data_IF_401512307320
#
_entry.id   IF_401512307320
#
_cell.length_a   1.000
_cell.length_b   1.000
_cell.length_c   1.000
_cell.angle_alpha   90.00
_cell.angle_beta   90.00
_cell.angle_gamma   90.00
#
_symmetry.space_group_name_H-M   'P 1'
#
loop_
_entity.id
_entity.type
_entity.pdbx_description
1 polymer ?
#
# COMPACT_ATOMS: atom_id res chain seq x y z
N UNK A 1 14.88 -9.55 -28.23
CA UNK A 1 15.61 -10.72 -27.13
C UNK A 1 14.51 -10.95 -26.54
N UNK A 2 13.90 -12.30 -26.76
CA UNK A 2 13.36 -13.70 -26.67
C UNK A 2 12.86 -13.30 -25.52
N UNK A 3 11.65 -13.22 -25.34
CA UNK A 3 11.01 -13.49 -23.66
C UNK A 3 10.69 -14.90 -23.85
N UNK A 4 11.46 -16.13 -23.42
CA UNK A 4 10.85 -17.33 -22.48
C UNK A 4 10.42 -17.65 -21.38
N UNK A 5 9.16 -17.48 -21.59
CA UNK A 5 8.20 -17.75 -20.87
C UNK A 5 7.97 -19.34 -20.66
N UNK A 6 8.72 -19.91 -20.22
CA UNK A 6 8.55 -21.82 -20.00
C UNK A 6 7.42 -21.90 -18.99
N UNK A 7 6.56 -22.80 -20.13
CA UNK A 7 5.77 -23.88 -19.36
C UNK A 7 5.76 -24.18 -17.84
N UNK A 8 4.24 -24.14 -17.47
CA UNK A 8 3.91 -24.85 -16.75
C UNK A 8 4.56 -26.23 -16.17
N UNK A 9 5.79 -25.62 -15.05
CA UNK A 9 6.56 -26.90 -14.65
C UNK A 9 5.66 -28.01 -13.83
N UNK A 10 5.02 -28.85 -14.48
CA UNK A 10 4.54 -30.16 -13.48
C UNK A 10 5.95 -30.72 -12.67
N UNK A 11 5.91 -30.63 -11.72
CA UNK A 11 6.35 -31.75 -11.15
C UNK A 11 6.30 -33.40 -10.77
N UNK A 12 7.32 -34.05 -11.73
CA UNK A 12 7.24 -35.46 -12.14
C UNK A 12 7.71 -36.35 -11.47
N UNK A 13 7.39 -37.68 -10.95
CA UNK A 13 7.80 -38.98 -10.15
C UNK A 13 9.39 -39.00 -10.25
N UNK A 14 10.09 -38.57 -11.62
CA UNK A 14 11.37 -38.64 -11.76
C UNK A 14 12.37 -37.29 -11.05
N UNK A 15 11.65 -35.93 -10.81
CA UNK A 15 12.25 -34.97 -9.60
C UNK A 15 12.19 -35.58 -8.87
N UNK A 16 11.03 -36.09 -8.20
CA UNK A 16 10.39 -36.81 -7.01
C UNK A 16 11.84 -37.94 -6.61
N UNK A 17 12.31 -38.30 -7.28
CA UNK A 17 13.15 -40.02 -7.12
C UNK A 17 14.90 -39.37 -7.14
N UNK A 18 14.62 -37.87 -7.72
CA UNK A 18 16.22 -37.77 -8.00
C UNK A 18 16.41 -36.87 -6.77
N UNK A 19 15.55 -36.08 -6.10
CA UNK A 19 15.73 -35.46 -4.85
C UNK A 19 15.67 -36.21 -3.77
N UNK A 20 14.80 -37.79 -3.74
CA UNK A 20 15.14 -38.75 -2.34
C UNK A 20 16.31 -39.23 -2.42
N UNK A 21 17.32 -39.49 -3.88
CA UNK A 21 18.22 -40.53 -4.24
C UNK A 21 19.32 -39.20 -3.52
N UNK A 22 19.36 -38.10 -4.17
CA UNK A 22 19.91 -36.97 -3.65
C UNK A 22 20.47 -36.56 -1.92
N UNK A 23 18.95 -36.36 -1.32
CA UNK A 23 19.13 -36.45 0.23
C UNK A 23 19.74 -37.40 0.83
N UNK A 24 19.46 -39.26 0.42
CA UNK A 24 20.05 -40.32 0.66
C UNK A 24 21.86 -40.13 1.06
N UNK A 25 22.13 -38.96 -0.31
CA UNK A 25 24.02 -39.24 -0.48
C UNK A 25 24.28 -37.88 0.24
N UNK A 26 23.40 -37.13 0.92
CA UNK A 26 23.63 -36.16 1.53
C UNK A 26 24.21 -35.03 0.77
N UNK A 27 23.63 -34.56 -0.57
CA UNK A 27 23.94 -33.45 -1.22
C UNK A 27 23.56 -32.44 -0.80
N UNK A 28 24.22 -31.18 -1.20
CA UNK A 28 23.68 -30.03 -0.62
C UNK A 28 22.38 -29.26 -0.98
N UNK A 29 21.50 -28.54 -0.20
CA UNK A 29 20.41 -28.31 -1.21
C UNK A 29 20.27 -27.52 -2.29
N UNK A 30 21.21 -26.55 -2.51
CA UNK A 30 21.82 -26.20 -4.01
C UNK A 30 22.00 -27.09 -5.20
N UNK A 31 22.55 -28.38 -4.84
CA UNK A 31 22.49 -29.44 -5.86
C UNK A 31 21.07 -29.67 -5.90
N UNK A 32 20.41 -30.39 -5.14
CA UNK A 32 19.46 -31.10 -5.22
C UNK A 32 18.07 -30.20 -5.67
N UNK A 33 18.29 -28.58 -5.62
CA UNK A 33 17.17 -27.38 -6.13
C UNK A 33 17.61 -26.70 -6.96
N UNK A 34 18.55 -26.78 -8.08
CA UNK A 34 19.08 -25.76 -8.65
C UNK A 34 18.13 -24.42 -9.09
N UNK A 35 16.86 -24.62 -8.86
CA UNK A 35 16.08 -23.12 -9.28
C UNK A 35 15.66 -22.85 -7.51
N UNK A 36 15.68 -23.05 -6.86
CA UNK A 36 15.44 -22.53 -5.76
C UNK A 36 16.30 -22.17 -4.68
N UNK A 37 17.53 -21.19 -5.04
CA UNK A 37 18.59 -21.04 -3.99
C UNK A 37 18.19 -20.19 -3.14
N UNK A 38 17.22 -19.48 -3.11
CA UNK A 38 16.81 -18.10 -2.42
C UNK A 38 15.87 -18.63 -1.01
N UNK A 39 15.72 -20.34 -1.17
CA UNK A 39 14.62 -20.41 0.06
C UNK A 39 15.57 -21.32 1.01
N UNK A 40 15.81 -20.94 1.96
CA UNK A 40 16.05 -21.50 3.46
C UNK A 40 15.46 -22.28 3.66
N UNK A 41 15.47 -23.44 4.16
CA UNK A 41 14.84 -24.76 4.80
C UNK A 41 16.32 -25.49 5.39
N UNK A 42 15.33 -25.10 7.27
CA UNK A 42 15.99 -26.27 8.32
C UNK A 42 15.47 -27.32 8.60
N UNK A 43 16.14 -28.54 8.23
CA UNK A 43 15.72 -29.88 8.55
C UNK A 43 15.84 -30.49 10.07
N UNK A 44 15.06 -31.07 10.67
CA UNK A 44 14.98 -31.53 11.88
C UNK A 44 14.31 -32.76 12.14
N UNK A 45 14.83 -33.84 12.77
CA UNK A 45 13.76 -35.25 12.57
C UNK A 45 14.56 -36.08 12.63
N UNK A 46 14.59 -37.63 13.65
CA UNK A 46 14.70 -38.66 13.23
C UNK A 46 13.09 -39.39 12.35
N UNK A 47 13.65 -39.81 11.40
CA UNK A 47 12.64 -40.94 10.70
C UNK A 47 11.52 -40.23 10.07
N UNK A 48 10.15 -40.94 9.93
CA UNK A 48 9.11 -40.34 9.08
C UNK A 48 8.79 -38.89 9.49
N UNK A 49 9.05 -37.62 9.83
CA UNK A 49 8.58 -36.58 10.13
C UNK A 49 9.21 -35.56 9.66
N UNK A 50 8.59 -34.92 8.14
CA UNK A 50 9.72 -34.28 7.85
C UNK A 50 8.89 -32.65 8.00
N UNK A 51 9.76 -31.82 8.74
CA UNK A 51 8.98 -30.70 9.34
C UNK A 51 9.46 -29.74 8.39
N UNK A 52 9.23 -29.18 7.59
CA UNK A 52 9.22 -28.20 6.28
C UNK A 52 8.77 -26.74 7.01
N UNK A 53 9.64 -25.76 6.93
CA UNK A 53 9.58 -24.66 7.25
C UNK A 53 10.29 -23.70 6.31
N UNK A 54 8.72 -23.24 5.79
CA UNK A 54 9.84 -22.35 3.92
C UNK A 54 9.52 -21.03 5.08
N UNK A 55 10.41 -20.31 4.58
CA UNK A 55 10.60 -19.08 5.56
C UNK A 55 11.32 -18.27 3.97
N UNK A 56 11.36 -17.09 3.79
CA UNK A 56 12.10 -16.47 2.82
C UNK A 56 12.98 -16.15 3.75
N UNK A 57 13.68 -16.85 4.95
CA UNK A 57 14.90 -16.05 5.58
C UNK A 57 14.60 -15.52 6.83
N UNK A 58 15.18 -15.64 8.30
CA UNK A 58 14.46 -14.63 9.26
C UNK A 58 15.36 -13.46 8.99
N UNK A 59 16.59 -13.65 7.68
CA UNK A 59 17.34 -12.35 7.67
C UNK A 59 17.46 -11.94 6.59
N UNK A 60 16.46 -11.97 5.80
CA UNK A 60 16.33 -11.30 4.49
C UNK A 60 15.38 -10.12 4.95
N UNK A 61 16.53 -8.99 4.03
CA UNK A 61 15.44 -7.04 4.55
C UNK A 61 14.38 -7.59 4.35
N UNK A 62 13.54 -6.58 4.77
CA UNK A 62 11.58 -6.14 5.23
C UNK A 62 11.93 -5.99 3.53
N UNK A 63 10.58 -6.39 3.28
CA UNK A 63 10.32 -5.75 1.74
C UNK A 63 10.00 -4.73 1.96
N UNK A 64 10.70 -3.79 1.11
CA UNK A 64 10.83 -2.24 1.47
C UNK A 64 10.49 -1.82 0.44
N UNK A 65 9.35 -1.32 -0.05
CA UNK A 65 9.00 0.09 -1.52
C UNK A 65 10.35 0.81 -0.90
N UNK A 66 11.45 1.22 -2.11
CA UNK A 66 12.49 1.96 -2.05
C UNK A 66 11.99 2.91 -3.40
N UNK A 67 12.12 4.37 -3.08
CA UNK A 67 11.76 5.23 -4.10
C UNK A 67 13.38 4.87 -5.00
N UNK A 68 13.10 5.69 -6.54
CA UNK A 68 14.26 5.25 -7.93
C UNK A 68 15.01 6.31 -7.38
N UNK A 69 14.76 7.26 -6.49
CA UNK A 69 16.12 8.32 -6.29
C UNK A 69 16.67 7.63 -4.82
N UNK A 70 16.31 6.16 -4.22
CA UNK A 70 17.10 6.30 -3.16
C UNK A 70 18.14 5.50 -3.14
N UNK A 71 19.51 5.59 -2.53
CA UNK A 71 21.14 4.71 -3.01
C UNK A 71 20.74 3.15 -2.60
N UNK A 72 19.32 3.08 -1.74
CA UNK A 72 19.02 1.47 -1.73
C UNK A 72 18.34 0.82 -2.81
N UNK A 73 18.00 1.66 -4.18
CA UNK A 73 17.60 1.01 -5.26
C UNK A 73 18.36 0.20 -5.80
N UNK A 74 19.73 0.02 -5.69
CA UNK A 74 20.70 0.07 -6.63
C UNK A 74 20.47 -2.17 -6.33
N UNK A 75 19.87 -2.14 -5.08
CA UNK A 75 19.63 -3.53 -4.28
C UNK A 75 18.13 -4.26 -4.76
N UNK A 76 17.50 -3.49 -5.38
CA UNK A 76 16.27 -3.55 -5.57
C UNK A 76 15.44 -4.96 -7.05
N UNK A 77 15.47 -6.26 -6.40
CA UNK A 77 15.15 -7.01 -7.33
C UNK A 77 13.78 -6.79 -8.36
N UNK A 78 13.17 -5.95 -8.20
CA UNK A 78 11.95 -5.97 -9.26
C UNK A 78 11.74 -4.10 -8.92
N UNK A 79 11.33 -3.80 -10.18
CA UNK A 79 11.41 -1.98 -10.05
C UNK A 79 9.39 -2.55 -10.32
N UNK A 80 8.58 -2.48 -9.71
CA UNK A 80 6.92 -1.86 -10.04
C UNK A 80 6.81 -0.58 -9.97
N UNK A 81 6.22 -0.40 -11.23
CA UNK A 81 5.52 0.89 -11.92
C UNK A 81 4.47 1.15 -11.09
N UNK A 82 4.07 1.84 -10.09
CA UNK A 82 2.96 1.83 -9.61
C UNK A 82 1.72 2.57 -10.23
N UNK A 83 1.02 2.55 -11.11
CA UNK A 83 -0.20 3.49 -11.49
C UNK A 83 -0.53 4.91 -9.98
N UNK A 84 -0.05 5.76 -10.27
CA UNK A 84 -0.34 7.01 -9.83
C UNK A 84 -2.02 6.87 -9.04
N UNK A 85 -3.10 6.46 -10.03
CA UNK A 85 -4.40 6.43 -9.65
C UNK A 85 -4.60 5.63 -8.34
N UNK A 86 -4.09 4.34 -8.56
CA UNK A 86 -3.92 3.19 -7.90
C UNK A 86 -3.53 4.15 -5.99
N UNK A 87 -2.21 4.48 -6.33
CA UNK A 87 -1.76 5.53 -4.85
C UNK A 87 -2.53 6.45 -4.62
N UNK A 88 -3.33 6.95 -5.02
CA UNK A 88 -4.37 8.34 -4.62
C UNK A 88 -5.56 7.96 -5.44
N UNK A 89 -6.14 6.93 -5.05
CA UNK A 89 -7.56 6.43 -5.19
C UNK A 89 -8.83 7.46 -4.49
N UNK A 90 -8.99 8.05 -3.62
CA UNK A 90 -9.39 8.84 -3.01
C UNK A 90 -9.83 10.46 -3.56
N UNK A 91 -10.67 10.68 -3.63
CA UNK A 91 -11.58 12.06 -3.41
C UNK A 91 -12.03 12.79 -2.69
N UNK A 92 -12.48 14.04 -2.09
CA UNK A 92 -13.25 13.72 -1.31
C UNK A 92 -14.82 13.68 -1.28
N UNK A 93 -15.35 12.91 -2.44
CA UNK A 93 -16.73 12.63 -1.99
C UNK A 93 -16.37 11.19 -1.58
N UNK A 94 -15.61 10.47 -2.14
CA UNK A 94 -15.23 9.12 -1.16
C UNK A 94 -14.66 9.33 -0.06
N UNK A 95 -13.94 10.02 0.46
CA UNK A 95 -13.74 10.25 1.56
C UNK A 95 -14.87 10.62 2.59
N UNK A 96 -15.78 11.70 2.30
CA UNK A 96 -16.93 11.85 3.18
C UNK A 96 -17.47 10.36 3.43
N UNK A 97 -17.64 9.77 2.07
CA UNK A 97 -18.94 8.89 2.12
C UNK A 97 -17.77 7.07 3.48
N UNK A 98 -16.78 7.68 3.45
CA UNK A 98 -15.98 6.37 3.77
C UNK A 98 -16.05 6.87 5.31
N UNK A 99 -15.78 8.13 6.10
CA UNK A 99 -15.74 8.60 7.09
C UNK A 99 -17.39 9.02 7.87
N UNK A 100 -18.51 8.61 7.10
CA UNK A 100 -19.89 9.27 7.27
C UNK A 100 -20.05 10.34 7.19
N UNK A 101 -19.34 11.61 6.69
CA UNK A 101 -19.51 12.78 6.82
C UNK A 101 -20.50 13.18 5.95
N UNK A 102 -21.58 13.96 6.20
CA UNK A 102 -22.82 14.19 5.59
C UNK A 102 -22.45 15.53 4.50
N UNK A 103 -21.72 15.79 3.98
CA UNK A 103 -21.25 16.28 2.91
C UNK A 103 -19.18 16.81 2.54
N UNK A 104 -18.96 16.33 1.70
CA UNK A 104 -17.85 16.27 1.01
C UNK A 104 -16.79 17.64 1.72
N UNK A 105 -17.58 18.68 1.64
CA UNK A 105 -16.97 19.61 2.01
C UNK A 105 -16.17 19.70 3.95
N UNK A 106 -17.29 18.57 4.07
CA UNK A 106 -16.66 18.75 5.62
C UNK A 106 -15.23 17.62 5.20
N UNK A 107 -15.38 16.97 4.38
CA UNK A 107 -13.87 16.25 4.26
C UNK A 107 -12.53 17.14 3.45
N UNK A 108 -13.02 17.91 2.92
CA UNK A 108 -12.90 19.21 2.76
C UNK A 108 -11.93 19.53 3.48
N UNK A 109 -12.93 20.47 4.59
CA UNK A 109 -11.87 21.26 5.67
C UNK A 109 -11.46 20.24 6.81
N UNK A 110 -11.52 19.06 6.85
CA UNK A 110 -10.73 18.26 7.66
C UNK A 110 -9.52 17.85 6.91
N UNK A 111 -9.09 17.70 5.50
CA UNK A 111 -8.38 17.79 5.08
C UNK A 111 -7.22 19.02 5.12
N UNK A 112 -7.72 20.26 5.33
CA UNK A 112 -7.28 21.34 5.28
C UNK A 112 -6.71 21.75 6.77
N UNK A 113 -7.32 21.06 7.69
CA UNK A 113 -7.08 21.23 9.35
C UNK A 113 -5.77 20.17 9.31
N UNK A 114 -5.91 19.22 8.53
CA UNK A 114 -4.91 18.54 9.04
C UNK A 114 -3.79 18.35 8.10
N UNK A 115 -3.28 19.28 6.98
CA UNK A 115 -2.51 19.78 6.23
C UNK A 115 -1.96 18.37 5.35
N UNK A 116 -2.86 17.47 4.81
CA UNK A 116 -2.64 16.81 4.08
C UNK A 116 -2.34 16.60 2.81
N UNK A 117 -2.54 18.13 2.53
CA UNK A 117 -1.97 18.46 1.12
C UNK A 117 -0.54 18.77 1.07
N UNK A 118 0.18 19.05 2.08
CA UNK A 118 1.42 19.09 2.40
C UNK A 118 2.44 18.15 2.41
N UNK A 119 2.06 16.86 2.50
CA UNK A 119 2.76 15.71 2.51
C UNK A 119 2.51 15.16 1.05
N UNK A 120 3.59 14.52 0.68
CA UNK A 120 3.33 14.23 -1.20
C UNK A 120 3.29 12.50 -1.03
N UNK A 121 3.62 11.97 0.18
CA UNK A 121 2.78 10.62 0.39
C UNK A 121 1.01 10.91 0.55
N UNK A 122 0.77 11.73 1.03
CA UNK A 122 -0.59 11.85 1.16
C UNK A 122 -1.79 12.29 0.30
N UNK A 123 -1.11 13.57 -0.51
CA UNK A 123 -1.82 13.69 -1.64
C UNK A 123 -0.72 14.12 -2.79
N UNK A 124 -1.67 13.58 -4.03
CA UNK A 124 -1.12 14.09 -5.37
C UNK A 124 -2.10 15.05 -6.02
N UNK A 125 -1.44 15.54 -7.09
CA UNK A 125 -2.02 17.07 -7.69
C UNK A 125 -1.41 16.90 -9.17
N UNK A 126 -2.41 16.46 -10.38
CA UNK A 126 -1.86 16.87 -12.20
C UNK A 126 -2.73 17.50 -12.17
N UNK A 127 -2.07 18.70 -13.59
CA UNK A 127 -2.99 19.89 -14.33
C UNK A 127 -3.06 18.35 -15.67
N UNK A 128 -4.46 18.38 -15.65
CA UNK A 128 -5.00 17.72 -17.56
C UNK A 128 -5.04 18.92 -18.24
N UNK A 129 -5.01 19.65 -18.89
CA UNK A 129 -5.21 20.88 -19.63
C UNK A 129 -5.93 22.39 -18.50
N UNK A 130 -6.47 22.85 -18.39
CA UNK A 130 -7.46 23.45 -17.77
C UNK A 130 -7.51 23.03 -16.72
N UNK A 131 -8.17 21.25 -16.04
CA UNK A 131 -8.64 21.24 -15.03
C UNK A 131 -7.80 20.31 -13.93
N UNK A 132 -7.49 20.15 -12.62
CA UNK A 132 -6.68 19.81 -11.79
C UNK A 132 -7.49 18.54 -11.14
N UNK A 133 -6.12 17.50 -10.82
CA UNK A 133 -7.21 16.01 -11.07
C UNK A 133 -6.31 15.58 -10.07
N UNK A 134 -6.59 15.48 -8.42
CA UNK A 134 -6.02 15.17 -7.60
C UNK A 134 -6.50 13.98 -6.48
N UNK A 135 -5.85 13.18 -5.90
CA UNK A 135 -6.20 12.38 -4.96
C UNK A 135 -5.45 12.90 -3.85
N UNK A 136 -6.10 11.67 -2.87
CA UNK A 136 -5.11 11.07 -1.50
C UNK A 136 -5.55 9.82 -1.31
N UNK A 137 -4.12 9.59 -0.96
CA UNK A 137 -3.66 7.79 -0.12
C UNK A 137 -4.55 7.73 0.59
N UNK A 138 -4.11 5.86 0.82
CA UNK A 138 -4.61 5.50 2.33
C UNK A 138 -4.16 6.05 3.23
N UNK A 139 -2.92 6.31 3.79
CA UNK A 139 -2.14 7.02 4.38
C UNK A 139 -3.03 8.41 5.01
N UNK A 140 -3.36 9.22 4.02
CA UNK A 140 -4.56 10.42 4.23
C UNK A 140 -5.51 9.71 5.03
N UNK A 141 -6.16 9.16 4.53
CA UNK A 141 -7.82 8.18 5.04
C UNK A 141 -7.17 7.94 6.51
N UNK A 142 -6.11 7.32 6.84
CA UNK A 142 -5.75 6.69 8.21
C UNK A 142 -5.93 7.43 8.92
N UNK A 143 -4.99 9.02 8.48
CA UNK A 143 -5.11 9.88 9.64
C UNK A 143 -6.10 10.57 9.68
N UNK A 144 -7.14 10.63 9.08
CA UNK A 144 -8.18 10.97 8.67
C UNK A 144 -9.26 10.53 10.22
N UNK A 145 -8.71 9.33 9.88
CA UNK A 145 -9.64 8.30 11.13
C UNK A 145 -8.93 8.73 12.14
N UNK A 146 -7.66 8.87 12.45
CA UNK A 146 -7.25 8.73 13.71
C UNK A 146 -7.60 9.60 14.61
N UNK A 147 -7.76 11.08 13.34
CA UNK A 147 -7.92 12.38 14.05
C UNK A 147 -9.30 12.38 14.95
N UNK A 148 -10.36 11.78 13.95
CA UNK A 148 -11.66 11.42 14.45
C UNK A 148 -11.99 10.73 15.45
N UNK A 149 -10.95 9.68 15.57
CA UNK A 149 -11.05 8.93 16.99
C UNK A 149 -10.51 9.46 18.09
N UNK A 150 -9.29 10.36 17.77
CA UNK A 150 -9.21 11.46 18.98
C UNK A 150 -9.90 12.57 19.36
N UNK A 151 -11.01 12.87 18.56
CA UNK A 151 -11.99 13.43 18.60
C UNK A 151 -12.23 14.96 18.41
N UNK A 152 -11.62 14.77 16.88
CA UNK A 152 -12.12 16.17 16.45
C UNK A 152 -12.99 16.40 16.36
N UNK A 153 -13.59 17.71 16.49
CA UNK A 153 -15.24 18.35 16.01
C UNK A 153 -14.78 18.98 14.82
N UNK A 154 -15.43 17.86 13.61
CA UNK A 154 -15.56 18.14 12.38
C UNK A 154 -16.24 19.04 12.15
N UNK A 155 -17.09 19.96 12.91
CA UNK A 155 -18.45 21.04 12.70
C UNK A 155 -17.78 22.00 13.47
N UNK A 156 -17.09 22.33 13.98
CA UNK A 156 -16.04 23.21 14.58
C UNK A 156 -14.79 23.82 13.50
N UNK A 157 -14.30 22.74 12.96
CA UNK A 157 -13.49 22.78 11.89
C UNK A 157 -14.52 23.24 10.75
N UNK A 158 -15.36 22.75 10.12
CA UNK A 158 -16.41 23.18 9.14
C UNK A 158 -17.34 24.70 9.14
N UNK A 159 -17.13 25.01 10.70
CA UNK A 159 -17.27 26.48 10.99
C UNK A 159 -16.15 27.31 11.10
N UNK A 160 -15.49 26.92 10.97
CA UNK A 160 -13.91 28.10 11.69
C UNK A 160 -14.07 28.17 10.07
N UNK A 161 -13.88 27.43 8.60
CA UNK A 161 -13.55 27.27 7.33
C UNK A 161 -14.03 28.14 7.17
N UNK A 162 -15.76 27.95 7.39
CA UNK A 162 -16.62 29.24 6.92
C UNK A 162 -16.56 30.60 7.25
N UNK A 163 -16.60 31.15 8.40
CA UNK A 163 -15.51 32.47 8.82
C UNK A 163 -14.78 32.70 7.82
N UNK A 164 -13.78 31.85 8.02
CA UNK A 164 -12.79 32.30 7.14
C UNK A 164 -12.24 32.11 6.01
N UNK A 165 -13.86 32.03 5.23
CA UNK A 165 -14.10 32.32 3.73
C UNK A 165 -15.11 33.32 3.42
N UNK A 166 -15.34 33.78 4.87
CA UNK A 166 -16.31 35.16 4.70
C UNK A 166 -17.76 34.50 4.35
N UNK A 167 -18.46 33.26 4.09
CA UNK A 167 -19.45 32.65 3.81
C UNK A 167 -20.30 32.35 5.73
N UNK A 168 -19.83 32.67 6.63
CA UNK A 168 -21.00 32.64 7.65
C UNK A 168 -21.75 33.69 7.32
N UNK A 169 -21.74 34.80 7.05
CA UNK A 169 -23.12 35.55 7.38
C UNK A 169 -24.06 35.38 5.80
N UNK A 170 -24.07 34.83 4.52
CA UNK A 170 -25.08 34.73 3.50
C UNK A 170 -26.48 33.87 4.03
N UNK A 171 -25.30 32.39 4.94
CA UNK A 171 -26.42 31.25 5.31
C UNK A 171 -27.85 32.47 6.35
N UNK A 172 -27.20 33.38 7.06
CA UNK A 172 -28.71 33.66 7.71
C UNK A 172 -29.49 34.51 7.24
N UNK A 173 -29.52 34.63 5.88
CA UNK A 173 -30.16 35.26 5.03
C UNK A 173 -31.85 34.74 4.18
N UNK A 174 -31.76 32.92 4.69
CA UNK A 174 -32.79 32.27 3.79
C UNK A 174 -33.70 31.85 5.01
N UNK A 175 -34.06 31.81 5.92
CA UNK A 175 -34.71 31.46 7.10
C UNK A 175 -35.47 32.35 7.94
N UNK A 176 -36.23 33.21 6.85
CA UNK A 176 -37.20 34.37 7.57
C UNK A 176 -38.20 33.63 7.03
N UNK A 177 -39.07 32.65 7.14
CA UNK A 177 -40.64 32.88 6.75
C UNK A 177 -41.65 33.65 7.12
N UNK A 178 -41.93 34.35 6.31
CA UNK A 178 -43.37 35.57 6.37
C UNK A 178 -44.79 34.59 6.13
#
# INVERSE_FOLDING_TARGET
MEAHVADDVLVTERDVNRAEKGIKQNKSWKELFPALPTIAATFSGEGATLVVRISKSDDLPAVRIVKEDDPAAEGATVVREIDVWNRFPFRYKQIAEILGLPSYVQGSALAKELGLKDDPNMYYEKRVGSQKVYGYSQLALDKMKHAMAEGIDIREVYRRRNTATGKAEAGKRLVDPR
#
